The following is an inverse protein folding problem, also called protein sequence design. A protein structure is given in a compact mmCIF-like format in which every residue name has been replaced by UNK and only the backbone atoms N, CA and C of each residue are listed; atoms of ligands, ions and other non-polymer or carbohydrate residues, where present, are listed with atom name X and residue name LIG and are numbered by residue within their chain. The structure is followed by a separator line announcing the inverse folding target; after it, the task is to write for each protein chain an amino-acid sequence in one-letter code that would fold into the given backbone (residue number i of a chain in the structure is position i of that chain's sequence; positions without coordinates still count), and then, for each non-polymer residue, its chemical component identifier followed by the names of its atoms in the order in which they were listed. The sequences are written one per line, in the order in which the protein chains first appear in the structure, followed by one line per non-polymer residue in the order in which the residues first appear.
data_IF_175855780274
#
_entry.id   IF_175855780274
#
_cell.length_a   1.000
_cell.length_b   1.000
_cell.length_c   1.000
_cell.angle_alpha   90.00
_cell.angle_beta   90.00
_cell.angle_gamma   90.00
#
_symmetry.space_group_name_H-M   'P 1'
#
loop_
_entity.id
_entity.type
_entity.pdbx_description
1 polymer ?
#
# COMPACT_ATOMS: atom_id res chain seq x y z
N UNK A 1 -0.86 4.82 18.79
CA UNK A 1 -2.10 4.74 18.12
C UNK A 1 -2.45 3.29 18.52
N UNK A 2 -3.83 3.63 19.15
CA UNK A 2 -4.10 2.03 19.52
C UNK A 2 -5.30 1.59 18.45
N UNK A 3 -5.82 0.20 18.44
CA UNK A 3 -6.32 -0.10 17.21
C UNK A 3 -7.68 0.57 16.84
N UNK A 4 -8.46 1.42 17.23
CA UNK A 4 -9.77 1.99 16.93
C UNK A 4 -9.03 3.21 16.18
N UNK A 5 -8.18 3.85 16.55
CA UNK A 5 -7.48 4.66 15.80
C UNK A 5 -6.89 4.21 14.42
N UNK A 6 -6.15 3.39 14.38
CA UNK A 6 -5.80 2.56 13.79
C UNK A 6 -6.90 2.85 12.09
N UNK A 7 -7.88 2.01 12.64
CA UNK A 7 -9.25 1.41 12.12
C UNK A 7 -9.51 2.99 11.36
N UNK A 8 -9.77 3.90 11.52
CA UNK A 8 -10.46 4.89 11.41
C UNK A 8 -9.65 5.51 10.80
N UNK A 9 -8.66 5.59 11.08
CA UNK A 9 -7.78 6.60 10.21
C UNK A 9 -6.87 5.67 8.56
N UNK A 10 -7.25 4.14 8.43
CA UNK A 10 -7.17 3.26 6.92
C UNK A 10 -8.63 3.47 6.74
N UNK A 11 -9.48 3.74 6.99
CA UNK A 11 -11.00 3.83 6.68
C UNK A 11 -11.05 5.35 5.90
N UNK A 12 -10.64 6.64 6.58
CA UNK A 12 -10.40 7.56 6.37
C UNK A 12 -9.71 7.82 5.07
N UNK A 13 -8.45 7.35 5.00
CA UNK A 13 -7.19 7.23 4.10
C UNK A 13 -7.47 6.46 2.74
N UNK A 14 -8.22 5.43 2.66
CA UNK A 14 -8.98 4.80 1.72
C UNK A 14 -10.10 5.25 1.06
N UNK A 15 -11.02 6.00 1.62
CA UNK A 15 -12.35 6.61 1.32
C UNK A 15 -11.57 8.17 0.47
N UNK A 16 -11.01 8.68 0.88
CA UNK A 16 -10.56 10.05 -0.03
C UNK A 16 -9.42 9.71 -1.25
N UNK A 17 -8.67 8.26 -1.11
CA UNK A 17 -8.22 7.86 -2.23
C UNK A 17 -8.91 7.28 -3.61
N UNK A 18 -9.76 6.57 -3.26
CA UNK A 18 -10.99 5.77 -3.79
C UNK A 18 -11.91 7.08 -4.37
N UNK A 19 -12.23 8.28 -3.73
CA UNK A 19 -12.99 9.57 -4.26
C UNK A 19 -12.81 10.10 -5.35
N UNK A 20 -10.88 10.54 -5.06
CA UNK A 20 -9.75 11.36 -5.86
C UNK A 20 -9.03 10.69 -6.82
N UNK A 21 -9.02 9.66 -6.49
CA UNK A 21 -8.48 8.56 -8.08
C UNK A 21 -9.04 7.07 -8.91
N UNK A 22 -10.05 6.96 -8.09
CA UNK A 22 -10.70 6.13 -8.61
C UNK A 22 -10.17 4.30 -7.71
N UNK A 23 -8.99 4.21 -7.07
CA UNK A 23 -8.36 3.07 -5.95
C UNK A 23 -7.30 3.93 -4.84
N UNK A 24 -7.47 2.38 -3.94
CA UNK A 24 -6.49 2.89 -3.08
C UNK A 24 -5.50 1.93 -2.75
N UNK A 25 -4.27 2.14 -2.51
CA UNK A 25 -2.97 1.55 -2.33
C UNK A 25 -2.33 1.30 -0.80
N UNK A 26 -1.57 0.45 -0.63
CA UNK A 26 -1.29 0.05 0.60
C UNK A 26 -0.05 1.76 1.23
N UNK A 27 0.95 1.71 0.02
CA UNK A 27 1.94 2.60 0.04
C UNK A 27 1.19 3.96 0.03
N UNK A 28 0.43 4.32 -0.47
CA UNK A 28 -0.45 6.01 -0.16
C UNK A 28 -1.38 5.59 1.41
N UNK A 29 -1.75 4.50 1.84
CA UNK A 29 -2.47 4.74 2.85
C UNK A 29 -1.31 4.42 4.17
N UNK A 30 -0.13 4.03 3.98
CA UNK A 30 1.09 4.44 4.62
C UNK A 30 1.40 5.64 4.86
N UNK A 31 1.65 6.46 3.54
CA UNK A 31 2.02 7.51 3.75
C UNK A 31 0.99 9.19 4.08
N UNK A 32 -0.10 8.57 3.94
CA UNK A 32 -1.16 9.59 4.73
C UNK A 32 -1.65 9.32 6.28
N UNK A 33 -0.90 7.74 6.46
CA UNK A 33 -0.86 7.88 8.12
C UNK A 33 -0.01 8.10 9.01
N UNK A 34 0.92 8.70 7.89
CA UNK A 34 2.29 9.54 8.61
C UNK A 34 3.12 8.02 9.22
N UNK A 35 2.92 6.92 8.54
CA UNK A 35 3.79 5.48 9.02
C UNK A 35 4.87 5.56 8.00
N UNK A 36 4.86 6.08 6.72
CA UNK A 36 5.67 6.32 5.69
C UNK A 36 6.23 7.55 5.38
N UNK A 37 7.09 8.05 5.67
CA UNK A 37 7.43 9.61 4.84
C UNK A 37 7.57 9.36 3.17
N UNK A 38 7.29 10.68 2.69
CA UNK A 38 7.32 10.84 1.29
C UNK A 38 9.36 10.51 1.23
N UNK A 39 10.24 10.89 1.86
CA UNK A 39 11.41 11.25 1.42
C UNK A 39 11.85 9.42 1.36
N UNK A 40 11.32 8.82 2.53
CA UNK A 40 11.88 7.47 2.68
C UNK A 40 11.05 6.39 1.40
N UNK A 41 9.68 6.64 1.48
CA UNK A 41 8.99 6.24 -0.21
C UNK A 41 10.24 6.11 -1.20
N UNK A 42 10.59 7.31 -1.33
CA UNK A 42 11.15 7.77 -2.63
C UNK A 42 12.72 7.46 -2.37
N UNK A 43 13.37 7.48 -1.46
CA UNK A 43 14.42 6.24 -1.19
C UNK A 43 14.54 4.90 -1.63
N UNK A 44 13.19 4.15 -1.43
CA UNK A 44 12.69 3.03 -1.83
C UNK A 44 12.28 2.53 -2.80
N UNK A 45 11.80 3.56 -3.69
CA UNK A 45 11.48 3.69 -5.09
C UNK A 45 12.70 3.47 -5.93
N UNK A 46 13.63 4.49 -5.34
CA UNK A 46 15.10 4.61 -5.95
C UNK A 46 15.76 3.32 -5.88
N UNK A 47 15.55 2.29 -4.81
CA UNK A 47 16.54 1.19 -4.36
C UNK A 47 17.54 1.61 -3.42
N UNK A 48 17.30 2.63 -2.78
CA UNK A 48 18.08 2.71 -1.63
C UNK A 48 17.96 2.28 -0.28
N UNK A 49 16.95 1.71 -0.27
CA UNK A 49 16.04 0.78 1.11
C UNK A 49 15.64 -0.54 0.11
N UNK A 50 16.29 -1.91 0.97
CA UNK A 50 16.05 -3.17 0.48
C UNK A 50 14.93 -3.82 0.73
N UNK A 51 14.15 -3.21 1.54
CA UNK A 51 12.70 -3.26 1.60
C UNK A 51 11.80 -2.27 2.41
N UNK A 52 10.33 -2.12 2.26
CA UNK A 52 9.54 -0.49 2.43
C UNK A 52 9.28 -1.01 4.06
N UNK A 53 9.09 -2.14 4.46
CA UNK A 53 9.11 -1.98 5.83
C UNK A 53 9.89 -1.31 6.90
N UNK A 54 11.12 -1.41 6.50
CA UNK A 54 12.51 -0.98 7.32
C UNK A 54 12.97 0.36 7.12
N UNK A 55 11.70 0.91 6.86
CA UNK A 55 11.46 2.65 6.97
C UNK A 55 10.14 3.13 7.59
N UNK A 56 9.37 2.30 7.85
CA UNK A 56 7.73 2.58 8.58
C UNK A 56 8.05 2.84 9.99
N UNK A 57 7.44 3.71 10.50
CA UNK A 57 7.53 4.33 11.90
C UNK A 57 6.86 3.14 12.87
N UNK A 58 6.11 1.87 12.29
CA UNK A 58 5.58 1.01 13.38
C UNK A 58 6.05 -0.29 13.12
N UNK A 59 6.07 -1.01 14.02
CA UNK A 59 6.05 -2.35 13.91
C UNK A 59 5.68 -3.32 12.87
N UNK A 60 5.93 -4.39 12.14
CA UNK A 60 5.36 -5.49 11.46
C UNK A 60 3.77 -6.01 11.92
N UNK A 61 3.73 -6.17 13.77
CA UNK A 61 2.01 -6.54 13.66
C UNK A 61 1.47 -5.38 13.03
N UNK A 62 1.51 -4.45 13.73
CA UNK A 62 0.74 -2.75 13.13
C UNK A 62 0.30 -2.99 11.92
N UNK A 63 1.60 -3.21 10.97
CA UNK A 63 1.58 -2.72 9.81
C UNK A 63 0.49 -4.08 8.90
N UNK A 64 1.11 -5.32 9.51
CA UNK A 64 -0.61 -6.46 9.10
C UNK A 64 -1.24 -6.04 9.20
N UNK A 65 -1.53 -5.05 10.35
CA UNK A 65 -3.32 -4.77 10.87
C UNK A 65 -3.64 -3.38 10.00
N UNK A 66 -2.85 -2.89 9.43
CA UNK A 66 -3.27 -1.37 8.31
C UNK A 66 -3.13 -2.97 7.09
N UNK A 67 -3.14 -3.52 6.40
CA UNK A 67 -3.45 -4.33 5.18
C UNK A 67 -4.31 -4.54 5.66
N UNK A 68 -4.68 -5.93 6.88
CA UNK A 68 -6.18 -6.44 6.66
C UNK A 68 -7.09 -5.68 7.05
N UNK A 69 -6.98 -4.15 7.66
CA UNK A 69 -8.16 -3.40 7.70
C UNK A 69 -8.61 -2.64 6.28
N UNK A 70 -7.43 -2.71 5.65
CA UNK A 70 -7.84 -2.24 4.15
C UNK A 70 -8.63 -3.48 3.41
N UNK A 71 -8.17 -4.85 3.53
CA UNK A 71 -8.83 -5.80 2.96
C UNK A 71 -9.90 -5.78 3.08
N UNK A 72 -10.58 -5.64 4.68
CA UNK A 72 -11.94 -5.84 5.49
C UNK A 72 -12.80 -4.77 4.54
N UNK A 73 -12.17 -3.03 4.74
CA UNK A 73 -12.66 -1.81 3.77
C UNK A 73 -13.15 -2.23 2.71
N UNK A 74 -12.24 -2.62 1.70
CA UNK A 74 -12.46 -2.76 0.37
C UNK A 74 -13.89 -3.86 0.36
N UNK A 75 -13.64 -5.39 0.74
CA UNK A 75 -14.41 -5.97 1.00
C UNK A 75 -16.09 -5.22 1.47
N UNK A 76 -16.30 -4.52 2.30
CA UNK A 76 -17.56 -3.89 3.02
C UNK A 76 -18.11 -2.88 1.70
N UNK A 77 -17.07 -2.38 1.14
CA UNK A 77 -17.43 -0.97 -0.34
C UNK A 77 -17.31 -1.57 -1.51
N UNK A 78 -17.03 -2.85 -1.95
CA UNK A 78 -17.52 -3.52 -2.90
C UNK A 78 -16.19 -2.83 -4.11
N UNK A 79 -14.95 -2.95 -3.50
CA UNK A 79 -14.17 -2.61 -4.30
C UNK A 79 -13.69 -3.80 -4.98
N UNK A 80 -12.58 -3.57 -6.63
CA UNK A 80 -12.02 -5.13 -6.89
C UNK A 80 -10.54 -4.81 -6.15
N UNK A 81 -10.18 -5.88 -5.61
CA UNK A 81 -8.66 -6.18 -5.89
C UNK A 81 -8.11 -6.59 -7.05
N UNK A 82 -6.89 -5.32 -7.50
CA UNK A 82 -5.89 -5.95 -8.71
C UNK A 82 -4.58 -5.82 -7.77
N UNK A 83 -4.07 -6.91 -8.22
CA UNK A 83 -2.84 -7.02 -7.91
C UNK A 83 -2.01 -5.90 -8.76
N UNK A 84 -0.85 -5.24 -8.66
CA UNK A 84 -0.02 -4.41 -9.46
C UNK A 84 1.47 -4.77 -8.44
N UNK A 85 2.82 -4.73 -9.29
CA UNK A 85 4.02 -4.80 -9.01
C UNK A 85 4.91 -3.57 -8.45
N UNK A 86 5.74 -3.35 -8.40
CA UNK A 86 6.39 -1.57 -8.01
C UNK A 86 7.89 -2.14 -8.40
N UNK A 87 8.08 -1.39 -9.11
CA UNK A 87 9.51 -1.21 -9.74
C UNK A 87 10.12 -0.24 -9.41
N UNK A 88 11.51 -0.42 -9.41
CA UNK A 88 12.54 0.54 -9.01
C UNK A 88 12.74 1.73 -10.15
N UNK A 89 12.78 2.82 -10.27
CA UNK A 89 12.20 4.06 -10.58
C UNK A 89 14.25 4.07 -11.11
N UNK A 90 13.96 5.33 -12.17
CA UNK A 90 15.43 5.59 -13.01
C UNK A 90 16.62 4.63 -13.82
N UNK A 91 15.63 3.26 -13.57
CA UNK A 91 16.34 2.44 -14.45
C UNK A 91 16.45 2.14 -16.03
N UNK A 92 16.62 3.29 -16.85
CA UNK A 92 16.59 3.62 -18.04
C UNK A 92 17.22 2.53 -18.84
N UNK A 93 16.85 1.44 -19.76
CA UNK A 93 17.81 0.46 -20.76
C UNK A 93 18.45 -0.46 -19.97
N UNK A 94 17.93 -0.31 -18.37
CA UNK A 94 18.41 -1.39 -17.34
C UNK A 94 17.13 -2.71 -17.67
N UNK A 95 17.64 -3.75 -16.95
CA UNK A 95 16.55 -4.85 -16.72
C UNK A 95 15.64 -4.18 -15.60
N UNK A 96 14.10 -4.49 -15.43
CA UNK A 96 13.43 -4.25 -14.32
C UNK A 96 14.08 -4.89 -13.03
N UNK A 97 13.75 -4.20 -12.12
CA UNK A 97 14.01 -4.55 -10.44
C UNK A 97 12.76 -4.58 -10.18
N UNK A 98 12.02 -5.11 -9.53
CA UNK A 98 10.82 -5.38 -8.67
C UNK A 98 11.48 -5.20 -7.19
N UNK A 99 11.12 -4.08 -6.62
CA UNK A 99 11.10 -3.85 -5.12
C UNK A 99 10.39 -4.56 -4.17
N UNK A 100 10.85 -4.97 -3.30
CA UNK A 100 10.34 -5.99 -1.92
C UNK A 100 9.84 -4.66 -0.97
N UNK A 101 8.49 -5.71 -0.37
CA UNK A 101 8.09 -4.88 0.70
C UNK A 101 8.43 -5.00 2.00
N UNK A 102 8.67 -6.48 2.29
CA UNK A 102 8.79 -6.80 3.49
C UNK A 102 10.51 -7.38 4.07
N UNK A 103 10.67 -7.98 4.91
CA UNK A 103 12.05 -8.06 4.95
C UNK A 103 12.72 -9.58 4.44
N UNK A 104 11.69 -10.27 4.36
CA UNK A 104 11.48 -12.35 4.11
C UNK A 104 11.22 -12.23 2.58
N UNK A 105 10.45 -11.53 2.47
CA UNK A 105 10.09 -11.58 0.74
C UNK A 105 8.64 -12.71 0.96
N UNK A 106 8.01 -12.62 1.71
CA UNK A 106 6.77 -13.05 2.49
C UNK A 106 5.53 -13.12 1.04
N UNK A 107 5.52 -14.01 0.35
CA UNK A 107 4.45 -13.71 -0.78
C UNK A 107 3.33 -13.26 -0.72
N UNK A 108 2.65 -14.20 0.55
CA UNK A 108 0.94 -13.57 0.97
C UNK A 108 1.17 -11.70 1.50
N UNK A 109 1.99 -11.82 2.41
CA UNK A 109 2.35 -10.13 2.56
C UNK A 109 2.77 -8.87 1.52
N UNK A 110 3.60 -9.82 0.41
CA UNK A 110 4.14 -8.64 -0.60
C UNK A 110 2.77 -8.72 -1.88
N UNK A 111 2.25 -9.99 -1.79
CA UNK A 111 0.89 -9.66 -2.40
C UNK A 111 -0.27 -8.79 -1.63
N UNK A 112 -0.36 -8.46 -0.61
CA UNK A 112 -0.95 -7.54 0.12
C UNK A 112 -1.04 -6.00 -0.10
N UNK A 113 0.79 -5.85 0.49
CA UNK A 113 1.06 -4.66 -0.14
C UNK A 113 0.84 -4.35 -1.64
N UNK A 114 1.16 -4.92 -2.55
CA UNK A 114 1.07 -4.91 -4.01
C UNK A 114 -0.39 -4.84 -4.28
N UNK A 115 -1.62 -5.20 -3.99
CA UNK A 115 -2.82 -5.02 -4.15
C UNK A 115 -3.79 -3.49 -4.06
N UNK A 116 -3.90 -2.72 -5.21
CA UNK A 116 -4.26 -2.09 -5.30
C UNK A 116 -6.42 -2.02 -5.61
N UNK A 117 -6.44 -1.49 -4.49
CA UNK A 117 -8.60 -1.62 -4.47
C UNK A 117 -8.75 -0.45 -4.98
N UNK A 118 -9.80 -1.29 -6.14
CA UNK A 118 -10.40 -0.37 -7.30
C UNK A 118 -11.39 -0.05 -7.46
N UNK A 119 -12.61 1.29 -7.59
CA UNK A 119 -13.46 1.44 -7.75
C UNK A 119 -14.42 0.86 -8.54
N UNK A 120 -15.38 -0.19 -8.78
CA UNK A 120 -15.91 -0.50 -9.60
C UNK A 120 -16.91 0.25 -10.36
N UNK A 121 -16.26 0.78 -11.79
CA UNK A 121 -16.69 1.49 -12.75
C UNK A 121 -18.08 0.06 -13.25
N UNK A 122 -19.45 0.45 -12.46
CA UNK A 122 -20.50 0.11 -13.95
C UNK A 122 -20.69 0.84 -15.36
N UNK A 123 -20.09 0.41 -16.27
CA UNK A 123 -20.48 0.49 -17.35
C UNK A 123 -21.97 0.79 -17.72
N UNK A 124 -22.47 1.53 -17.00
CA UNK A 124 -23.78 2.09 -17.89
C UNK A 124 -24.22 1.84 -19.17
N UNK A 125 -24.16 0.40 -19.66
CA UNK A 125 -24.86 0.34 -21.12
C UNK A 125 -25.89 1.29 -21.73
#
# INVERSE_FOLDING_TARGET
MNQSQLISRVNSSMCQQVNNTGYATAVQTLMDLDILSKENYERWRNGQIPYLEKVCKINLKKLAGVLEEMKSYAGKNNLKPRFTFYKQWGRKNKSTVQLRFSKNGNEYIEKLYATHYVKTINKTN
#
